data_IF_096237995741
#
_entry.id   IF_096237995741
#
_cell.length_a   1.000
_cell.length_b   1.000
_cell.length_c   1.000
_cell.angle_alpha   90.00
_cell.angle_beta   90.00
_cell.angle_gamma   90.00
#
_symmetry.space_group_name_H-M   'P 1'
#
loop_
_entity.id
_entity.type
_entity.pdbx_description
1 polymer ?
#
# COMPACT_ATOMS: atom_id res chain seq x y z
N UNK A 1 -17.16 -13.74 -4.48
CA UNK A 1 -16.86 -12.89 -5.33
C UNK A 1 -17.95 -11.55 -4.84
N UNK A 2 -17.76 -10.24 -4.46
CA UNK A 2 -18.14 -9.11 -4.22
C UNK A 2 -18.00 -8.12 -5.07
N UNK A 3 -19.05 -7.47 -5.37
CA UNK A 3 -19.21 -6.61 -6.06
C UNK A 3 -20.01 -5.47 -5.60
N UNK A 4 -19.48 -4.43 -5.21
CA UNK A 4 -20.06 -3.12 -4.92
C UNK A 4 -20.75 -2.36 -5.47
N UNK A 5 -22.25 -1.91 -6.14
CA UNK A 5 -21.98 -0.81 -6.23
C UNK A 5 -22.71 0.53 -5.93
N UNK A 6 -22.30 1.61 -6.23
CA UNK A 6 -23.50 2.98 -6.05
C UNK A 6 -24.44 3.18 -7.18
N UNK A 7 -25.79 3.18 -6.12
CA UNK A 7 -27.06 2.65 -7.21
C UNK A 7 -27.37 4.61 -7.56
N UNK A 8 -27.77 4.64 -8.41
CA UNK A 8 -28.12 5.64 -8.82
C UNK A 8 -29.50 5.62 -9.25
N UNK A 9 -30.81 6.43 -9.35
CA UNK A 9 -31.52 6.90 -10.03
C UNK A 9 -32.24 7.99 -10.42
N UNK A 10 -33.31 8.49 -10.90
CA UNK A 10 -34.06 9.81 -10.54
C UNK A 10 -35.14 9.91 -9.93
N UNK A 11 -35.38 10.91 -9.81
CA UNK A 11 -36.61 11.16 -8.73
C UNK A 11 -37.98 11.29 -9.22
N UNK A 12 -38.10 11.31 -10.92
CA UNK A 12 -38.97 11.76 -12.00
C UNK A 12 -38.61 10.88 -13.30
N UNK A 13 -39.42 10.43 -13.80
CA UNK A 13 -38.88 9.87 -15.21
C UNK A 13 -38.18 10.90 -16.19
N UNK A 14 -37.63 10.78 -16.95
CA UNK A 14 -36.62 11.91 -17.09
C UNK A 14 -35.51 12.74 -16.36
N UNK A 15 -35.38 12.90 -15.34
CA UNK A 15 -34.73 13.54 -14.63
C UNK A 15 -33.23 13.11 -14.42
N UNK A 16 -32.87 14.14 -13.77
CA UNK A 16 -31.39 13.69 -13.45
C UNK A 16 -30.71 12.47 -12.37
N UNK A 17 -30.17 11.73 -12.37
CA UNK A 17 -29.76 10.74 -11.67
C UNK A 17 -29.42 11.12 -10.33
N UNK A 18 -29.92 11.16 -9.15
CA UNK A 18 -29.06 11.19 -8.04
C UNK A 18 -29.08 9.93 -7.10
N UNK A 19 -28.13 10.02 -6.12
CA UNK A 19 -27.66 8.55 -5.35
C UNK A 19 -28.57 8.56 -4.75
N UNK A 20 -28.90 6.66 -4.03
CA UNK A 20 -30.37 6.45 -3.97
C UNK A 20 -29.26 4.98 -3.07
N UNK A 21 -28.12 5.26 -2.60
CA UNK A 21 -27.43 3.81 -1.72
C UNK A 21 -26.53 3.07 -2.50
N UNK A 22 -26.29 2.08 -1.61
CA UNK A 22 -25.30 0.57 -2.37
C UNK A 22 -26.07 -0.29 -2.40
N UNK A 23 -25.45 -1.26 -3.40
CA UNK A 23 -25.52 -2.76 -3.12
C UNK A 23 -24.49 -3.53 -3.02
N UNK A 24 -24.78 -4.33 -2.34
CA UNK A 24 -23.60 -5.23 -2.45
C UNK A 24 -24.06 -6.59 -3.21
N UNK A 25 -23.35 -7.18 -4.44
CA UNK A 25 -23.16 -8.46 -4.79
C UNK A 25 -22.42 -9.04 -4.24
N UNK A 26 -23.42 -10.53 -4.14
CA UNK A 26 -22.18 -11.72 -3.75
C UNK A 26 -22.56 -12.79 -4.20
N UNK A 27 -21.69 -13.15 -5.46
CA UNK A 27 -21.58 -13.98 -6.30
C UNK A 27 -20.69 -15.49 -5.57
N UNK A 28 -21.13 -16.44 -6.04
CA UNK A 28 -20.61 -17.68 -5.22
C UNK A 28 -19.71 -18.06 -6.39
N UNK A 29 -18.50 -18.48 -6.52
CA UNK A 29 -17.34 -18.64 -7.37
C UNK A 29 -17.47 -19.80 -8.00
N UNK A 30 -17.84 -21.23 -7.88
CA UNK A 30 -18.92 -21.36 -8.83
C UNK A 30 -19.57 -21.14 -9.75
N UNK A 31 -20.32 -20.21 -9.32
CA UNK A 31 -20.56 -19.44 -10.90
C UNK A 31 -20.09 -18.79 -11.54
N UNK A 32 -19.35 -18.52 -11.47
CA UNK A 32 -18.09 -17.52 -12.29
C UNK A 32 -17.16 -18.91 -13.12
N UNK A 33 -16.79 -19.25 -12.44
CA UNK A 33 -15.71 -20.70 -13.15
C UNK A 33 -16.19 -21.74 -13.40
N UNK A 34 -17.79 -22.06 -13.26
CA UNK A 34 -18.22 -23.11 -14.05
C UNK A 34 -18.33 -23.23 -15.44
N UNK A 35 -18.01 -25.10 -15.96
CA UNK A 35 -17.81 -25.12 -17.11
C UNK A 35 -18.86 -24.76 -18.36
N UNK A 36 -19.88 -24.82 -17.88
CA UNK A 36 -21.30 -23.97 -18.35
C UNK A 36 -21.42 -22.41 -18.82
N UNK A 37 -20.51 -21.93 -18.08
CA UNK A 37 -20.43 -20.50 -18.29
C UNK A 37 -20.74 -19.75 -17.17
N UNK A 38 -20.06 -18.30 -17.12
CA UNK A 38 -20.31 -17.29 -15.98
C UNK A 38 -22.09 -17.35 -15.69
N UNK A 39 -22.99 -17.69 -14.64
CA UNK A 39 -23.87 -16.93 -14.42
C UNK A 39 -24.04 -16.28 -13.23
N UNK A 40 -25.35 -15.34 -12.85
CA UNK A 40 -25.59 -14.69 -11.50
C UNK A 40 -26.99 -15.76 -10.76
N UNK A 41 -26.81 -17.21 -11.01
CA UNK A 41 -27.38 -18.36 -10.10
C UNK A 41 -26.71 -18.00 -9.06
N UNK A 42 -27.53 -18.27 -8.05
CA UNK A 42 -27.40 -18.49 -6.47
C UNK A 42 -26.84 -17.07 -5.70
N UNK A 43 -26.83 -16.02 -6.52
CA UNK A 43 -26.16 -14.66 -5.89
C UNK A 43 -27.37 -14.32 -4.96
N UNK A 44 -26.94 -13.38 -3.95
CA UNK A 44 -27.30 -11.99 -3.09
C UNK A 44 -27.37 -11.19 -3.48
N UNK A 45 -28.52 -10.40 -2.94
CA UNK A 45 -28.09 -8.88 -3.12
C UNK A 45 -27.85 -8.44 -1.68
N UNK A 46 -27.72 -7.94 -0.91
CA UNK A 46 -27.62 -6.32 0.45
C UNK A 46 -27.90 -5.17 0.05
N UNK A 47 -28.94 -4.34 -0.28
CA UNK A 47 -29.67 -3.08 -0.80
C UNK A 47 -29.30 -2.17 1.22
N UNK A 48 -28.41 -1.08 0.65
CA UNK A 48 -28.13 -0.11 1.31
C UNK A 48 -29.03 1.16 1.28
N UNK A 49 -30.28 0.88 1.09
CA UNK A 49 -30.78 2.49 0.98
C UNK A 49 -30.56 3.98 1.31
N UNK A 50 -30.25 5.15 0.69
CA UNK A 50 -29.90 5.97 1.25
C UNK A 50 -30.61 6.12 2.52
N UNK A 51 -32.30 6.01 2.44
CA UNK A 51 -32.93 6.50 3.14
C UNK A 51 -32.76 5.75 4.46
N UNK A 52 -32.24 4.32 4.73
CA UNK A 52 -31.84 3.65 6.16
C UNK A 52 -31.05 4.58 7.25
N UNK A 53 -30.23 5.02 6.66
CA UNK A 53 -29.36 6.39 7.40
C UNK A 53 -28.36 5.81 7.71
N UNK A 54 -27.66 5.73 9.10
CA UNK A 54 -26.31 5.48 9.62
C UNK A 54 -26.44 4.00 10.38
N UNK A 55 -28.03 3.65 10.58
CA UNK A 55 -28.33 2.51 10.87
C UNK A 55 -28.08 1.41 10.16
N UNK A 56 -28.61 1.40 8.84
CA UNK A 56 -28.71 0.56 7.61
C UNK A 56 -27.12 0.53 6.76
N UNK A 57 -26.13 1.37 7.10
CA UNK A 57 -25.45 1.61 6.19
C UNK A 57 -24.87 0.20 5.90
N UNK A 58 -24.49 0.49 4.48
CA UNK A 58 -23.33 -0.64 3.74
C UNK A 58 -22.36 -0.25 3.58
N UNK A 59 -21.94 1.12 3.59
CA UNK A 59 -20.79 2.11 3.35
C UNK A 59 -20.60 2.25 1.85
N UNK A 60 -20.09 3.43 1.19
CA UNK A 60 -19.15 3.57 0.18
C UNK A 60 -17.90 3.32 -0.67
N UNK A 61 -18.20 2.80 -1.77
CA UNK A 61 -17.14 2.20 -2.47
C UNK A 61 -16.83 0.90 -2.24
N UNK A 62 -18.27 0.05 -1.78
CA UNK A 62 -17.83 -1.37 -1.12
C UNK A 62 -17.00 -2.08 -2.06
N UNK A 63 -15.69 -2.72 -1.06
CA UNK A 63 -14.76 -3.60 -1.64
C UNK A 63 -15.41 -4.89 -0.70
N UNK A 64 -15.11 -6.02 -0.85
CA UNK A 64 -14.57 -7.48 -0.91
C UNK A 64 -13.35 -7.56 -0.47
N UNK A 65 -13.25 -8.04 0.70
CA UNK A 65 -11.89 -8.76 1.19
C UNK A 65 -10.98 -9.62 0.41
N UNK A 66 -10.37 -9.54 0.03
CA UNK A 66 -9.22 -10.92 -0.80
C UNK A 66 -8.67 -11.70 0.26
N UNK A 67 -9.39 -12.82 0.65
CA UNK A 67 -8.87 -14.06 1.52
C UNK A 67 -8.48 -15.11 1.48
N UNK A 68 -7.89 -15.99 1.51
CA UNK A 68 -7.64 -17.05 1.17
C UNK A 68 -8.45 -17.93 2.55
N UNK A 69 -9.19 -17.71 3.12
CA UNK A 69 -10.27 -18.29 4.31
C UNK A 69 -11.37 -18.78 3.58
N UNK A 70 -12.11 -20.26 3.90
CA UNK A 70 -12.99 -21.00 3.07
C UNK A 70 -13.94 -21.08 4.26
N UNK A 71 -14.03 -20.59 5.18
CA UNK A 71 -15.35 -20.89 6.94
C UNK A 71 -16.85 -20.35 6.20
N UNK A 72 -16.74 -19.94 5.02
CA UNK A 72 -18.43 -19.84 4.70
C UNK A 72 -18.38 -18.30 5.42
N UNK A 73 -17.47 -17.68 5.80
CA UNK A 73 -18.09 -16.02 6.12
C UNK A 73 -16.72 -15.25 4.66
N UNK A 74 -17.20 -14.33 4.76
CA UNK A 74 -16.03 -13.05 4.15
C UNK A 74 -16.82 -11.48 4.36
N UNK A 75 -15.47 -10.60 4.10
CA UNK A 75 -15.68 -9.83 5.23
C UNK A 75 -15.66 -8.28 3.76
N UNK A 76 -16.26 -7.73 4.29
CA UNK A 76 -16.24 -6.45 3.32
C UNK A 76 -15.41 -5.08 3.90
N UNK A 77 -15.37 -4.38 3.47
CA UNK A 77 -14.44 -2.65 3.80
C UNK A 77 -15.22 -1.97 2.92
N UNK A 78 -14.91 -0.40 3.41
CA UNK A 78 -15.44 0.22 3.06
C UNK A 78 -15.43 1.57 3.60
N UNK A 79 -15.25 2.99 2.82
CA UNK A 79 -15.97 4.05 2.94
C UNK A 79 -17.13 4.31 3.80
N UNK A 80 -17.38 4.89 4.70
CA UNK A 80 -18.94 5.38 5.29
C UNK A 80 -19.48 6.67 4.65
N UNK A 81 -20.46 6.31 4.25
CA UNK A 81 -21.22 7.70 3.05
C UNK A 81 -21.43 9.05 4.26
N UNK A 82 -21.72 8.88 5.77
CA UNK A 82 -22.57 9.59 6.83
C UNK A 82 -21.34 10.27 7.69
N UNK A 83 -19.97 9.28 7.76
CA UNK A 83 -19.27 10.13 8.70
C UNK A 83 -17.62 9.72 8.16
N UNK A 84 -16.49 10.64 8.82
CA UNK A 84 -15.11 10.50 8.12
C UNK A 84 -14.58 9.56 8.92
N UNK A 85 -14.93 7.93 8.45
CA UNK A 85 -14.36 7.19 8.85
C UNK A 85 -14.63 5.25 7.71
N UNK A 86 -13.77 4.69 7.71
CA UNK A 86 -14.03 3.53 7.51
C UNK A 86 -14.88 2.51 8.59
N UNK A 87 -15.30 1.62 7.58
CA UNK A 87 -16.18 0.50 8.00
C UNK A 87 -16.50 -1.02 7.54
N UNK A 88 -16.57 -1.80 8.47
CA UNK A 88 -16.50 -3.25 8.36
C UNK A 88 -17.54 -4.30 8.52
N UNK A 89 -17.75 -5.02 7.40
CA UNK A 89 -19.19 -6.28 8.09
C UNK A 89 -18.71 -7.45 7.71
N UNK A 90 -19.24 -8.34 7.96
CA UNK A 90 -19.25 -9.77 7.45
C UNK A 90 -20.36 -10.45 6.76
N UNK A 91 -20.08 -11.26 6.28
CA UNK A 91 -21.40 -11.98 5.18
C UNK A 91 -21.11 -13.52 5.37
N UNK A 92 -21.73 -14.10 6.01
CA UNK A 92 -22.01 -15.26 6.69
C UNK A 92 -23.06 -16.35 5.90
N UNK A 93 -22.72 -17.62 6.10
CA UNK A 93 -23.01 -18.43 5.56
C UNK A 93 -23.30 -18.75 4.10
N UNK A 94 -22.07 -18.53 3.33
CA UNK A 94 -21.62 -18.65 2.14
C UNK A 94 -21.34 -19.85 1.53
N UNK A 95 -21.29 -20.37 0.83
CA UNK A 95 -20.82 -21.62 -0.03
C UNK A 95 -20.08 -21.34 -1.21
N UNK A 96 -19.29 -22.19 -1.91
CA UNK A 96 -18.87 -22.20 -3.06
C UNK A 96 -19.70 -21.75 -4.04
N UNK A 97 -21.31 -22.21 -3.99
CA UNK A 97 -21.93 -22.89 -4.95
C UNK A 97 -23.23 -21.98 -4.76
N UNK A 98 -23.39 -21.20 -3.59
CA UNK A 98 -24.25 -20.63 -3.39
C UNK A 98 -24.23 -19.19 -2.21
N UNK A 99 -24.54 -18.02 -2.32
CA UNK A 99 -24.97 -17.06 -1.70
C UNK A 99 -26.54 -16.83 -1.08
N UNK A 100 -27.22 -17.72 -1.66
CA UNK A 100 -28.50 -17.46 -0.74
C UNK A 100 -28.67 -17.56 0.44
N UNK A 101 -28.57 -18.10 1.20
CA UNK A 101 -28.29 -18.28 2.82
C UNK A 101 -27.27 -17.19 3.79
N UNK A 102 -26.65 -16.44 2.45
CA UNK A 102 -25.82 -15.06 3.06
C UNK A 102 -26.43 -14.47 4.48
N UNK A 103 -25.70 -13.82 5.35
CA UNK A 103 -26.26 -12.58 5.87
C UNK A 103 -25.21 -11.66 6.57
N UNK A 104 -25.63 -10.43 6.76
CA UNK A 104 -24.68 -9.65 6.79
C UNK A 104 -25.00 -9.04 8.12
N UNK A 105 -23.63 -9.40 8.76
CA UNK A 105 -23.53 -8.72 10.37
C UNK A 105 -23.88 -7.33 10.39
N UNK A 106 -23.76 -6.76 11.95
CA UNK A 106 -23.53 -5.53 12.00
C UNK A 106 -22.51 -4.49 11.44
N UNK A 107 -22.69 -3.38 10.84
CA UNK A 107 -21.78 -2.33 10.28
C UNK A 107 -20.52 -1.78 11.78
N UNK A 108 -19.56 -2.38 11.41
CA UNK A 108 -18.50 -1.99 12.15
C UNK A 108 -17.52 -0.35 12.06
N UNK A 109 -17.73 0.58 12.63
CA UNK A 109 -16.98 1.25 12.06
C UNK A 109 -15.33 1.37 12.86
N UNK A 110 -14.44 1.84 11.91
CA UNK A 110 -13.02 1.52 12.52
C UNK A 110 -12.20 2.22 13.07
N UNK A 111 -13.05 3.43 13.44
CA UNK A 111 -12.44 4.62 14.86
C UNK A 111 -11.18 5.03 14.49
N UNK A 112 -11.13 5.52 12.60
CA UNK A 112 -9.73 5.95 11.91
C UNK A 112 -9.84 7.59 12.72
N UNK A 113 -8.15 7.54 12.44
CA UNK A 113 -7.29 8.89 13.05
C UNK A 113 -8.71 9.61 12.07
N UNK A 114 -8.49 11.35 13.09
CA UNK A 114 -9.27 11.96 11.72
C UNK A 114 -9.08 12.57 10.65
N UNK A 115 -9.73 12.65 9.81
CA UNK A 115 -9.57 13.00 8.32
C UNK A 115 -10.89 13.85 7.89
N UNK A 116 -10.73 14.14 6.69
CA UNK A 116 -11.91 15.28 5.57
C UNK A 116 -11.55 14.22 4.34
N UNK A 117 -12.51 14.40 3.36
CA UNK A 117 -12.49 13.91 1.99
C UNK A 117 -11.17 15.15 1.39
N UNK A 118 -10.19 14.32 0.67
CA UNK A 118 -9.37 15.20 0.01
C UNK A 118 -9.52 15.46 -1.18
N UNK A 119 -9.61 17.26 -0.75
CA UNK A 119 -9.60 18.28 -1.82
C UNK A 119 -8.86 17.89 -3.07
N UNK A 120 -9.12 18.77 -4.48
CA UNK A 120 -8.09 18.29 -5.95
C UNK A 120 -6.86 18.54 -5.49
N UNK A 121 -5.62 17.55 -6.53
CA UNK A 121 -4.45 17.50 -5.96
C UNK A 121 -3.55 19.03 -6.95
N UNK A 122 -2.21 19.29 -6.10
CA UNK A 122 -1.78 20.26 -6.67
C UNK A 122 -0.69 19.57 -8.25
N UNK A 123 -0.61 20.20 -9.16
CA UNK A 123 0.38 20.33 -10.08
C UNK A 123 1.25 21.53 -10.13
N UNK A 124 2.51 21.57 -11.18
CA UNK A 124 3.09 22.64 -11.81
C UNK A 124 2.44 23.11 -12.79
N UNK A 125 1.91 24.39 -12.77
CA UNK A 125 1.27 24.73 -14.56
C UNK A 125 1.48 26.00 -14.43
N UNK A 126 1.18 26.90 -15.91
CA UNK A 126 2.05 28.09 -15.97
C UNK A 126 0.64 28.73 -15.90
N UNK A 127 -0.64 28.51 -15.95
CA UNK A 127 -1.81 28.75 -15.74
C UNK A 127 -1.86 28.56 -14.00
N UNK A 128 -1.98 29.91 -13.29
CA UNK A 128 -2.60 29.95 -11.96
C UNK A 128 -4.09 28.52 -11.75
N UNK A 129 -5.01 29.26 -12.43
CA UNK A 129 -6.15 28.70 -12.03
C UNK A 129 -6.23 26.70 -12.59
N UNK A 130 -4.79 26.05 -13.06
CA UNK A 130 -3.95 24.50 -13.52
C UNK A 130 -3.57 24.06 -12.46
N UNK A 131 -3.05 24.73 -11.29
CA UNK A 131 -2.50 24.41 -10.17
C UNK A 131 -3.06 23.30 -9.33
N UNK A 132 -4.39 23.51 -8.96
CA UNK A 132 -4.67 22.73 -7.86
C UNK A 132 -6.44 22.05 -8.85
N UNK A 133 -6.44 20.70 -9.51
CA UNK A 133 -8.07 20.38 -10.12
C UNK A 133 -7.47 19.00 -10.25
N UNK A 134 -6.37 18.19 -10.02
CA UNK A 134 -6.87 16.89 -10.00
C UNK A 134 -7.30 16.31 -8.78
N UNK A 135 -8.19 15.41 -9.86
CA UNK A 135 -9.56 15.07 -8.74
C UNK A 135 -9.12 13.37 -8.18
N UNK A 136 -8.77 13.70 -6.90
CA UNK A 136 -8.20 12.91 -5.81
C UNK A 136 -9.00 11.59 -5.60
N UNK A 137 -10.38 11.66 -5.74
CA UNK A 137 -11.72 10.90 -5.92
C UNK A 137 -12.36 10.76 -4.26
N UNK A 138 -11.67 11.87 -3.83
CA UNK A 138 -12.29 11.42 -2.30
C UNK A 138 -11.50 10.47 -1.26
N UNK A 139 -12.58 9.81 -0.29
CA UNK A 139 -11.91 9.31 0.24
C UNK A 139 -12.33 7.94 -0.24
N UNK A 140 -12.90 7.33 -0.91
CA UNK A 140 -12.94 6.10 -1.67
C UNK A 140 -12.29 4.63 -1.50
N UNK A 141 -12.72 4.33 -1.10
CA UNK A 141 -11.77 2.75 -1.57
C UNK A 141 -11.78 1.93 -2.78
N UNK A 142 -10.75 2.66 -3.57
CA UNK A 142 -10.88 2.09 -5.00
C UNK A 142 -10.01 0.87 -4.69
N UNK A 143 -9.00 0.83 -4.37
CA UNK A 143 -7.98 -0.48 -4.38
C UNK A 143 -8.81 -1.88 -3.83
N UNK A 144 -8.40 -2.97 -4.45
CA UNK A 144 -8.32 -3.82 -3.79
C UNK A 144 -7.61 -4.33 -2.29
N UNK A 145 -8.87 -4.61 -1.59
CA UNK A 145 -8.26 -4.83 0.09
C UNK A 145 -7.55 -6.65 0.36
N UNK A 146 -6.94 -6.78 1.29
CA UNK A 146 -6.37 -7.85 0.91
C UNK A 146 -6.45 -8.35 3.06
N UNK A 147 -6.61 -9.20 2.89
CA UNK A 147 -6.17 -10.27 4.11
C UNK A 147 -5.42 -11.31 4.43
N UNK A 148 -4.08 -10.90 5.44
CA UNK A 148 -3.38 -11.74 5.46
C UNK A 148 -2.39 -11.64 6.91
N UNK A 149 -2.54 -13.24 7.86
CA UNK A 149 -1.82 -13.36 8.50
C UNK A 149 -3.00 -12.84 10.32
N UNK A 150 -4.36 -12.96 9.76
CA UNK A 150 -5.25 -12.37 10.50
C UNK A 150 -5.44 -10.93 10.51
N UNK A 151 -5.22 -9.96 9.80
CA UNK A 151 -5.25 -8.93 9.25
C UNK A 151 -5.54 -8.63 8.81
N UNK A 152 -7.08 -7.36 8.38
CA UNK A 152 -7.28 -6.85 6.73
C UNK A 152 -6.58 -5.11 6.64
N UNK A 153 -5.96 -5.24 5.22
CA UNK A 153 -5.33 -4.22 5.00
C UNK A 153 -5.88 -3.55 3.56
N UNK A 154 -6.49 -2.39 3.96
CA UNK A 154 -7.10 -1.13 3.07
C UNK A 154 -6.44 0.06 2.80
N UNK A 155 -6.77 0.88 1.81
CA UNK A 155 -6.23 1.89 1.55
C UNK A 155 -6.77 3.07 0.74
N UNK A 156 -6.98 4.16 1.05
CA UNK A 156 -8.02 4.99 0.74
C UNK A 156 -7.22 6.54 0.90
N UNK A 157 -7.62 7.71 -0.31
CA UNK A 157 -7.07 8.79 -0.19
C UNK A 157 -7.85 10.07 1.04
N UNK A 158 -6.69 10.64 1.55
CA UNK A 158 -7.64 11.46 2.80
C UNK A 158 -6.92 12.85 2.93
N UNK A 159 -7.36 13.89 3.32
CA UNK A 159 -6.87 14.75 3.95
C UNK A 159 -7.02 15.04 5.72
N UNK A 160 -5.90 14.41 6.53
CA UNK A 160 -6.27 14.45 8.00
C UNK A 160 -6.16 15.57 8.36
N UNK A 161 -7.07 15.66 9.75
CA UNK A 161 -7.68 17.23 10.58
C UNK A 161 -6.76 17.68 11.38
N UNK A 162 -5.24 16.97 11.48
CA UNK A 162 -3.76 17.11 12.62
C UNK A 162 -2.80 17.40 11.28
N UNK A 163 -2.64 17.40 9.97
CA UNK A 163 -1.73 17.51 9.10
C UNK A 163 -0.71 18.86 9.84
N UNK A 164 0.13 18.67 9.94
CA UNK A 164 0.81 19.41 10.34
C UNK A 164 1.65 20.62 8.72
N UNK A 165 1.78 19.66 8.03
CA UNK A 165 1.94 20.55 6.84
C UNK A 165 0.70 20.90 6.06
N UNK A 166 -0.71 20.99 6.93
CA UNK A 166 -2.02 21.54 6.34
C UNK A 166 -2.54 20.83 5.53
N UNK A 167 -3.39 21.64 4.00
CA UNK A 167 -4.32 20.53 3.51
C UNK A 167 -3.47 19.82 2.44
N UNK A 168 -2.67 18.77 2.76
CA UNK A 168 -2.06 18.08 1.40
C UNK A 168 -3.30 16.74 1.38
N UNK A 169 -3.52 16.18 0.56
CA UNK A 169 -3.70 14.64 0.19
C UNK A 169 -2.71 13.88 0.60
N UNK A 170 -3.42 12.62 1.30
CA UNK A 170 -2.54 11.50 2.05
C UNK A 170 -2.93 10.10 1.66
N UNK A 171 -2.23 9.15 1.12
CA UNK A 171 -2.65 7.85 0.90
C UNK A 171 -2.68 7.32 2.52
N UNK A 172 -3.65 6.73 3.16
CA UNK A 172 -3.55 6.17 4.14
C UNK A 172 -3.72 4.33 3.94
N UNK A 173 -2.62 3.85 4.25
CA UNK A 173 -3.24 2.71 5.03
C UNK A 173 -4.13 2.44 6.04
N UNK A 174 -4.89 1.45 6.27
CA UNK A 174 -5.94 1.24 7.43
C UNK A 174 -5.72 -0.22 7.78
N UNK A 175 -5.45 -0.99 8.89
CA UNK A 175 -4.99 -2.39 9.31
C UNK A 175 -6.03 -2.38 10.34
N UNK A 176 -6.72 -3.26 10.09
CA UNK A 176 -7.53 -3.86 11.18
C UNK A 176 -7.37 -5.75 11.64
N UNK A 177 -7.64 -6.18 12.34
CA UNK A 177 -7.98 -7.76 12.70
C UNK A 177 -9.39 -8.14 12.09
N UNK A 178 -8.59 -9.45 11.41
CA UNK A 178 -9.48 -9.68 10.68
C UNK A 178 -11.04 -10.57 11.60
N UNK A 179 -10.95 -10.60 12.57
CA UNK A 179 -12.08 -11.74 13.39
C UNK A 179 -12.82 -10.57 14.16
N UNK A 180 -12.27 -9.19 14.90
CA UNK A 180 -12.74 -8.47 15.28
C UNK A 180 -13.05 -7.63 14.68
N UNK A 181 -12.46 -6.88 13.40
CA UNK A 181 -12.68 -5.88 13.29
C UNK A 181 -12.31 -4.49 13.43
N UNK A 182 -11.38 -4.60 14.86
CA UNK A 182 -10.93 -3.27 15.50
C UNK A 182 -10.04 -3.19 14.63
N UNK A 183 -9.46 -1.26 15.16
CA UNK A 183 -8.03 -1.05 14.19
C UNK A 183 -7.06 -1.21 14.85
N UNK A 184 -6.24 -1.86 14.55
CA UNK A 184 -5.23 -1.60 15.03
C UNK A 184 -3.77 -0.63 14.65
N UNK A 185 -3.95 -0.56 13.40
CA UNK A 185 -3.04 0.98 12.61
C UNK A 185 -3.64 1.69 12.02
N UNK A 186 -2.83 2.80 11.96
CA UNK A 186 -3.17 3.39 10.61
C UNK A 186 -1.93 4.46 10.14
N UNK A 187 -1.99 4.32 8.75
CA UNK A 187 -0.58 4.88 8.52
C UNK A 187 -0.49 5.64 7.04
N UNK A 188 -0.23 7.31 7.06
CA UNK A 188 -0.17 8.17 6.45
C UNK A 188 1.17 7.79 5.16
N UNK A 189 0.98 7.73 4.03
CA UNK A 189 2.05 8.00 3.05
C UNK A 189 1.80 9.14 2.65
N UNK A 190 3.12 9.88 2.76
CA UNK A 190 3.30 11.31 2.31
C UNK A 190 3.52 12.42 3.00
N UNK A 191 4.15 13.42 2.81
CA UNK A 191 4.41 14.45 3.73
C UNK A 191 4.23 15.97 2.52
N UNK A 192 4.06 16.56 3.29
CA UNK A 192 4.45 18.02 2.98
C UNK A 192 5.76 18.48 2.21
N UNK A 193 5.43 19.03 0.86
CA UNK A 193 4.43 19.67 0.14
C UNK A 193 3.72 19.08 -1.05
N UNK A 194 3.76 17.73 -0.62
CA UNK A 194 3.10 16.75 -2.16
C UNK A 194 1.87 16.66 -1.94
N UNK A 195 0.99 16.13 -2.87
CA UNK A 195 -0.22 15.83 -2.33
C UNK A 195 -0.39 14.00 -3.17
N UNK A 196 -0.14 12.91 -2.14
CA UNK A 196 -0.62 12.00 -2.11
C UNK A 196 -1.94 11.12 -2.35
N UNK A 197 -2.11 10.38 -3.44
CA UNK A 197 -3.44 10.17 -3.74
C UNK A 197 -3.98 8.82 -4.80
N UNK A 198 -5.16 8.09 -4.97
CA UNK A 198 -5.55 7.24 -5.52
C UNK A 198 -4.38 6.02 -5.54
N UNK A 199 -4.09 5.63 -4.03
CA UNK A 199 -3.50 4.75 -3.36
C UNK A 199 -4.02 2.95 -3.76
N UNK A 200 -3.48 1.78 -3.87
CA UNK A 200 -3.49 0.71 -4.06
C UNK A 200 -2.28 -0.21 -3.49
N UNK A 201 -2.99 -0.89 -2.81
CA UNK A 201 -2.13 -2.10 -1.87
C UNK A 201 -2.27 -3.69 -2.79
N UNK A 202 -0.86 -4.21 -1.95
CA UNK A 202 -1.45 -5.67 -2.46
C UNK A 202 -0.28 -6.60 -1.50
N UNK A 203 -0.35 -7.36 -0.22
CA UNK A 203 0.30 -7.97 0.21
C UNK A 203 0.78 -9.36 0.26
N UNK A 204 2.19 -9.82 0.60
CA UNK A 204 2.45 -10.85 -0.15
C UNK A 204 2.78 -11.82 1.09
N UNK A 205 2.91 -13.21 1.08
CA UNK A 205 2.90 -14.16 2.03
C UNK A 205 4.18 -13.78 2.89
N UNK A 206 5.05 -13.23 2.46
CA UNK A 206 6.35 -12.59 3.58
C UNK A 206 5.59 -11.25 4.61
N UNK A 207 4.26 -10.90 4.09
CA UNK A 207 3.93 -9.87 4.63
C UNK A 207 4.61 -8.03 4.72
N UNK A 208 5.00 -8.22 3.49
CA UNK A 208 5.42 -7.24 2.93
C UNK A 208 4.09 -6.37 2.03
N UNK A 209 4.27 -5.38 2.48
CA UNK A 209 2.96 -4.60 1.73
C UNK A 209 3.52 -3.59 0.33
N UNK A 210 3.04 -3.83 -0.48
CA UNK A 210 3.57 -2.93 -1.62
C UNK A 210 2.11 -1.44 -2.16
N UNK A 211 2.25 -0.63 -1.62
CA UNK A 211 1.53 0.56 -1.81
C UNK A 211 2.03 1.48 -3.30
N UNK A 212 0.90 1.18 -3.86
CA UNK A 212 1.57 1.56 -5.32
C UNK A 212 0.28 3.35 -5.46
N UNK A 213 0.85 4.65 -5.94
CA UNK A 213 -0.16 5.61 -5.59
C UNK A 213 0.64 6.77 -6.64
N UNK A 214 -0.38 7.98 -6.87
CA UNK A 214 -0.26 9.30 -7.16
C UNK A 214 0.66 9.82 -6.55
N UNK A 215 1.75 10.76 -7.07
CA UNK A 215 2.31 12.03 -6.31
C UNK A 215 2.56 13.03 -7.04
N UNK A 216 1.93 14.47 -6.94
CA UNK A 216 2.48 15.65 -7.32
C UNK A 216 2.29 16.99 -6.28
N UNK A 217 2.49 17.80 -6.67
CA UNK A 217 2.76 19.70 -6.07
C UNK A 217 3.12 20.09 -7.14
N UNK A 218 3.21 21.65 -6.28
CA UNK A 218 3.47 22.70 -6.93
C UNK A 218 5.06 22.85 -7.29
N UNK A 219 6.08 22.36 -7.32
CA UNK A 219 7.16 22.55 -7.28
C UNK A 219 7.32 22.40 -9.11
N UNK A 220 8.30 23.20 -9.83
CA UNK A 220 8.35 23.50 -10.80
C UNK A 220 9.69 21.83 -11.45
N UNK A 221 10.10 21.75 -10.62
CA UNK A 221 10.93 20.65 -11.05
C UNK A 221 10.46 19.04 -10.58
N UNK A 222 10.11 19.22 -9.79
CA UNK A 222 9.76 17.80 -8.75
C UNK A 222 7.68 17.44 -8.19
N UNK A 223 7.30 18.63 -8.68
CA UNK A 223 5.89 18.51 -8.67
C UNK A 223 5.51 18.27 -9.69
N UNK A 224 5.69 17.51 -10.90
CA UNK A 224 4.81 16.46 -12.00
C UNK A 224 4.23 15.64 -10.89
N UNK A 225 2.96 15.01 -11.83
CA UNK A 225 2.28 14.03 -11.38
C UNK A 225 2.95 12.73 -11.65
N UNK A 226 3.04 11.84 -10.71
CA UNK A 226 4.29 10.55 -10.61
C UNK A 226 3.24 9.55 -10.47
N UNK A 227 3.44 8.55 -10.97
CA UNK A 227 3.14 7.36 -10.13
C UNK A 227 4.28 6.31 -9.81
N UNK A 228 4.49 6.04 -8.03
CA UNK A 228 4.91 6.05 -7.40
C UNK A 228 4.79 4.51 -6.44
N UNK A 229 5.62 4.24 -6.02
CA UNK A 229 5.27 3.20 -4.92
C UNK A 229 6.33 2.93 -3.36
N UNK A 230 5.62 3.03 -2.26
CA UNK A 230 6.39 2.13 -1.00
C UNK A 230 6.52 0.79 -0.41
N UNK A 231 6.92 0.38 0.37
CA UNK A 231 7.51 -0.63 0.71
C UNK A 231 6.85 -0.47 2.43
N UNK A 232 6.00 -1.49 2.64
CA UNK A 232 5.41 -1.18 4.03
C UNK A 232 5.76 -2.76 4.69
N UNK A 233 6.40 -3.00 5.69
CA UNK A 233 5.94 -4.01 6.47
C UNK A 233 5.32 -3.75 8.49
N UNK A 234 5.41 -4.58 9.26
CA UNK A 234 4.61 -4.67 9.89
C UNK A 234 5.72 -5.01 11.44
N UNK A 235 5.54 -4.85 12.13
CA UNK A 235 6.36 -4.86 13.53
C UNK A 235 5.52 -5.79 14.48
N UNK A 236 5.91 -6.69 15.28
CA UNK A 236 5.57 -7.51 16.08
C UNK A 236 3.58 -7.37 16.93
N UNK A 237 3.83 -6.23 17.47
CA UNK A 237 2.08 -5.50 17.23
C UNK A 237 1.45 -5.14 16.39
N UNK A 238 1.52 -5.53 14.84
CA UNK A 238 1.16 -5.21 13.80
C UNK A 238 1.34 -3.91 13.37
N UNK A 239 1.86 -2.81 14.04
CA UNK A 239 1.89 -1.52 13.39
C UNK A 239 3.13 -0.92 12.32
N UNK A 240 2.46 -0.92 11.54
CA UNK A 240 3.51 -0.17 10.28
C UNK A 240 4.30 0.47 10.06
N UNK A 241 5.43 0.09 9.30
CA UNK A 241 6.58 1.02 9.02
C UNK A 241 6.72 0.78 7.37
N UNK A 242 7.21 2.27 7.12
CA UNK A 242 7.56 1.66 5.55
C UNK A 242 9.07 1.52 5.87
N UNK A 243 9.72 0.64 5.07
CA UNK A 243 11.47 0.99 4.91
C UNK A 243 12.02 0.87 3.34
N UNK A 244 12.77 1.39 2.72
CA UNK A 244 13.44 2.64 2.16
C UNK A 244 12.63 3.58 1.83
N UNK A 245 13.11 4.00 0.47
CA UNK A 245 12.60 5.48 -0.35
C UNK A 245 11.48 4.95 -0.72
N UNK A 246 10.74 6.68 -1.77
CA UNK A 246 9.79 5.84 -2.64
C UNK A 246 10.38 5.55 -3.70
N UNK A 247 9.81 5.05 -4.12
CA UNK A 247 9.79 3.83 -6.09
C UNK A 247 9.55 4.90 -6.72
N UNK A 248 10.05 5.55 -7.82
CA UNK A 248 9.39 5.79 -9.08
C UNK A 248 8.95 5.52 -9.65
N UNK A 249 8.47 5.06 -10.50
CA UNK A 249 7.91 3.80 -11.21
C UNK A 249 7.93 4.84 -12.59
N UNK A 250 7.19 5.66 -12.98
CA UNK A 250 6.47 6.58 -14.53
C UNK A 250 6.58 8.49 -13.83
N UNK A 251 7.10 9.24 -14.39
CA UNK A 251 7.00 10.85 -14.06
C UNK A 251 6.12 10.97 -15.26
N UNK A 252 4.85 11.65 -15.14
CA UNK A 252 4.45 12.75 -16.32
C UNK A 252 5.27 13.43 -17.46
N UNK A 253 4.83 13.23 -18.82
CA UNK A 253 5.69 13.94 -20.06
C UNK A 253 5.22 15.74 -19.70
N UNK A 254 3.98 15.77 -18.70
CA UNK A 254 3.49 17.02 -18.96
C UNK A 254 3.63 17.75 -17.52
N UNK A 255 3.95 19.08 -17.02
CA UNK A 255 3.69 19.93 -15.98
C UNK A 255 1.90 20.32 -15.34
N UNK A 256 1.54 20.04 -16.58
CA UNK A 256 -0.15 20.71 -16.66
C UNK A 256 -1.12 19.84 -17.08
N UNK A 257 -1.42 19.05 -16.66
CA UNK A 257 -2.53 17.89 -17.04
C UNK A 257 -3.86 18.99 -16.68
N UNK A 258 -4.69 18.58 -17.39
CA UNK A 258 -6.15 18.57 -17.16
C UNK A 258 -7.03 17.99 -18.67
N UNK A 259 -7.55 16.82 -18.21
CA UNK A 259 -8.71 16.16 -18.72
C UNK A 259 -9.35 16.38 -20.26
N UNK A 260 -8.23 16.64 -21.03
CA UNK A 260 -8.97 16.72 -22.63
C UNK A 260 -8.84 18.40 -23.21
N UNK A 261 -8.66 19.00 -22.05
CA UNK A 261 -8.53 20.56 -22.11
C UNK A 261 -7.55 21.29 -23.35
N UNK A 262 -7.17 21.89 -24.05
CA UNK A 262 -6.42 22.67 -24.83
C UNK A 262 -5.58 23.05 -24.24
N UNK A 263 -3.65 22.56 -24.49
CA UNK A 263 -2.82 23.05 -24.23
C UNK A 263 -2.67 25.05 -24.01
N UNK A 264 -2.46 25.51 -22.77
CA UNK A 264 -2.33 26.76 -22.77
C UNK A 264 -3.82 27.37 -22.65
N UNK A 265 -4.72 26.33 -21.90
CA UNK A 265 -6.10 27.02 -21.66
C UNK A 265 -6.32 26.47 -20.62
N UNK A 266 -7.14 27.40 -19.58
CA UNK A 266 -7.71 26.87 -18.37
C UNK A 266 -8.34 25.36 -18.27
N UNK A 267 -8.39 24.71 -17.34
CA UNK A 267 -8.93 23.19 -17.78
C UNK A 267 -10.87 23.77 -17.78
N UNK A 268 -11.60 22.72 -18.15
CA UNK A 268 -12.88 23.25 -18.42
C UNK A 268 -13.18 21.43 -17.77
N UNK A 269 -14.70 22.23 -17.23
CA UNK A 269 -15.07 20.49 -16.39
C UNK A 269 -14.08 19.71 -15.24
N UNK A 270 -14.88 18.64 -14.64
CA UNK A 270 -14.16 17.64 -14.01
C UNK A 270 -12.64 16.72 -14.50
N UNK A 271 -11.57 17.42 -13.58
CA UNK A 271 -10.39 16.34 -13.97
C UNK A 271 -9.84 15.12 -13.65
N UNK A 272 -11.09 14.55 -13.88
CA UNK A 272 -10.79 13.01 -13.63
C UNK A 272 -9.92 12.19 -13.23
N UNK A 273 -8.90 11.73 -12.62
CA UNK A 273 -7.66 10.89 -12.19
C UNK A 273 -7.85 9.90 -11.77
N UNK A 274 -7.10 8.58 -11.75
CA UNK A 274 -7.03 7.94 -10.55
C UNK A 274 -7.44 6.14 -10.34
N UNK A 275 -8.51 6.38 -11.71
CA UNK A 275 -9.56 5.18 -11.85
C UNK A 275 -8.85 4.01 -12.04
N UNK A 276 -7.43 3.74 -12.62
CA UNK A 276 -6.64 2.87 -12.62
C UNK A 276 -5.55 2.34 -12.04
N UNK A 277 -5.68 2.60 -10.54
CA UNK A 277 -4.12 2.27 -9.84
C UNK A 277 -5.18 0.48 -9.06
N UNK A 278 -3.85 -0.06 -9.12
CA UNK A 278 -3.90 -1.75 -9.06
C UNK A 278 -2.56 -1.68 -8.43
N UNK A 279 -2.10 -2.29 -7.44
CA UNK A 279 -1.22 -3.16 -6.87
C UNK A 279 -1.70 -4.65 -6.97
N UNK A 280 -0.96 -5.85 -7.31
CA UNK A 280 -0.89 -7.18 -7.55
C UNK A 280 0.20 -7.82 -7.01
N UNK A 281 0.48 -9.14 -6.58
CA UNK A 281 1.05 -9.98 -6.80
C UNK A 281 1.29 -10.85 -7.89
N UNK A 282 2.42 -11.19 -8.55
CA UNK A 282 2.39 -12.12 -9.26
C UNK A 282 2.41 -13.33 -9.18
N UNK A 283 1.52 -14.09 -9.47
CA UNK A 283 0.69 -15.66 -9.22
C UNK A 283 1.87 -16.32 -9.31
N UNK A 284 2.91 -16.64 -9.69
CA UNK A 284 3.80 -17.55 -9.68
C UNK A 284 5.13 -17.02 -8.61
N UNK A 285 5.61 -15.84 -8.44
CA UNK A 285 6.26 -15.38 -7.75
C UNK A 285 6.18 -14.06 -6.73
N UNK A 286 5.51 -14.91 -5.18
CA UNK A 286 5.44 -14.16 -4.38
C UNK A 286 6.16 -12.84 -3.86
N UNK A 287 7.39 -12.56 -4.55
CA UNK A 287 8.36 -11.76 -4.32
C UNK A 287 8.14 -10.32 -5.07
N UNK A 288 7.12 -11.14 -6.19
CA UNK A 288 7.07 -9.82 -7.21
C UNK A 288 5.75 -9.18 -7.01
N UNK A 289 5.68 -7.95 -7.40
CA UNK A 289 4.32 -7.43 -7.36
C UNK A 289 4.22 -6.43 -8.66
N UNK A 290 3.21 -6.58 -9.19
CA UNK A 290 2.61 -5.62 -10.39
C UNK A 290 2.14 -4.50 -9.82
N UNK A 291 2.58 -3.43 -10.32
CA UNK A 291 1.96 -1.89 -9.92
C UNK A 291 1.54 -1.36 -11.19
N UNK A 292 0.44 -1.08 -11.19
CA UNK A 292 -0.66 0.16 -12.47
C UNK A 292 -1.10 0.95 -11.67
N UNK A 293 -0.94 2.34 -12.81
CA UNK A 293 -1.11 3.60 -12.51
C UNK A 293 -0.55 4.26 -13.69
N UNK A 294 -1.34 5.51 -13.31
CA UNK A 294 -1.38 6.68 -14.42
C UNK A 294 -0.54 7.95 -14.30
N UNK A 295 -0.42 8.35 -15.49
CA UNK A 295 0.52 9.26 -15.72
C UNK A 295 0.04 10.14 -16.68
N UNK A 296 0.58 11.66 -16.83
CA UNK A 296 0.09 12.72 -17.60
C UNK A 296 0.98 12.25 -19.29
N UNK A 297 0.47 12.32 -20.15
CA UNK A 297 1.23 12.29 -21.61
C UNK A 297 1.22 13.88 -21.83
N UNK A 298 2.40 13.59 -22.94
CA UNK A 298 2.60 14.86 -24.15
C UNK A 298 1.11 15.07 -24.32
N UNK A 299 0.84 16.98 -24.59
CA UNK A 299 -0.29 17.41 -25.47
C UNK A 299 -0.71 16.70 -26.87
N UNK A 300 -1.85 16.28 -27.25
CA UNK A 300 -1.83 16.03 -28.70
C UNK A 300 -2.24 16.97 -29.49
N UNK A 301 -0.56 17.61 -29.83
CA UNK A 301 -0.39 18.64 -30.91
C UNK A 301 0.47 18.38 -31.23
N UNK A 302 0.77 19.14 -32.73
CA UNK A 302 1.84 18.88 -33.51
C UNK A 302 2.80 19.04 -33.11
N UNK A 303 3.40 19.73 -31.74
CA UNK A 303 4.68 19.91 -31.85
C UNK A 303 5.07 19.06 -30.78
N UNK A 304 3.90 18.58 -30.03
CA UNK A 304 4.58 17.23 -29.60
C UNK A 304 4.30 16.03 -30.16
N UNK A 305 4.68 16.06 -31.30
CA UNK A 305 4.37 14.69 -32.04
C UNK A 305 3.35 14.27 -32.81
N UNK A 306 2.23 14.62 -32.55
CA UNK A 306 0.98 14.62 -33.28
C UNK A 306 0.20 14.99 -34.12
N UNK A 307 0.72 15.20 -35.61
CA UNK A 307 0.32 16.05 -36.69
C UNK A 307 -1.76 15.53 -36.24
N UNK A 308 -2.20 16.56 -36.84
CA UNK A 308 -3.49 16.29 -37.01
C UNK A 308 -4.20 16.81 -35.56
N UNK A 309 -3.42 16.69 -34.30
CA UNK A 309 -3.76 16.32 -32.81
C UNK A 309 -4.96 17.50 -32.63
N UNK A 310 -5.65 17.52 -31.82
CA UNK A 310 -6.82 18.57 -30.52
C UNK A 310 -6.37 19.28 -30.19
N UNK A 311 -4.94 19.49 -29.48
CA UNK A 311 -4.33 20.12 -28.56
C UNK A 311 -4.74 19.62 -27.03
N UNK A 312 -5.60 18.58 -26.95
CA UNK A 312 -5.96 18.61 -25.47
C UNK A 312 -5.27 17.25 -24.96
N UNK A 313 -4.54 17.73 -23.53
CA UNK A 313 -4.22 17.15 -22.71
C UNK A 313 -4.80 15.62 -22.87
N UNK A 314 -3.61 14.83 -22.44
CA UNK A 314 -3.38 13.43 -22.35
C UNK A 314 -3.34 12.16 -21.28
N UNK A 315 -3.58 10.87 -20.93
CA UNK A 315 -3.23 10.32 -20.13
C UNK A 315 -2.75 9.15 -20.13
N UNK A 316 -2.20 8.32 -19.81
CA UNK A 316 -1.87 6.78 -20.05
C UNK A 316 -1.37 6.24 -19.31
N UNK A 317 -1.49 4.82 -18.71
CA UNK A 317 -1.26 3.83 -17.51
C UNK A 317 0.20 3.20 -18.00
N UNK A 318 0.93 3.47 -16.69
CA UNK A 318 2.16 2.52 -16.76
C UNK A 318 1.96 1.30 -16.18
N UNK A 319 2.58 0.14 -16.28
CA UNK A 319 2.83 -0.73 -15.59
C UNK A 319 4.25 -1.20 -15.27
N UNK A 320 4.30 -1.15 -14.33
CA UNK A 320 5.34 -1.42 -13.44
C UNK A 320 5.81 -3.14 -12.67
N UNK A 321 7.05 -3.44 -12.35
CA UNK A 321 7.54 -4.82 -10.94
C UNK A 321 7.77 -4.43 -10.58
N UNK A 322 7.61 -4.47 -8.99
CA UNK A 322 8.25 -4.33 -7.86
C UNK A 322 8.84 -5.31 -7.58
N UNK A 323 10.03 -6.37 -7.02
CA UNK A 323 10.95 -7.05 -6.27
C UNK A 323 11.15 -6.78 -4.99
N UNK A 324 10.16 -7.46 -4.06
CA UNK A 324 10.20 -7.14 -2.48
C UNK A 324 11.30 -8.47 -2.40
N UNK A 325 12.18 -8.96 -2.88
CA UNK A 325 12.58 -10.10 -2.81
C UNK A 325 13.99 -9.93 -1.59
N UNK A 326 14.24 -8.79 -1.08
CA UNK A 326 15.56 -8.58 -0.32
C UNK A 326 15.48 -8.19 0.98
N UNK A 327 13.97 -8.96 1.57
CA UNK A 327 14.08 -8.46 3.12
C UNK A 327 14.05 -9.58 4.07
N UNK A 328 15.06 -9.40 4.49
CA UNK A 328 15.31 -11.07 5.59
C UNK A 328 14.55 -10.61 6.38
N UNK A 329 13.83 -11.65 6.54
CA UNK A 329 12.47 -12.23 7.89
C UNK A 329 13.19 -11.84 9.08
N UNK A 330 12.00 -10.88 10.03
CA UNK A 330 12.15 -10.86 11.22
C UNK A 330 13.20 -12.22 12.02
N UNK A 331 12.77 -13.09 12.01
CA UNK A 331 13.23 -14.57 12.01
C UNK A 331 14.89 -14.89 11.55
N UNK A 332 15.13 -14.38 10.62
CA UNK A 332 16.89 -14.10 9.93
C UNK A 332 17.49 -13.39 10.50
N UNK A 333 16.82 -12.15 10.70
CA UNK A 333 17.90 -11.42 11.90
C UNK A 333 18.32 -12.19 13.38
N UNK A 334 17.00 -12.90 13.92
CA UNK A 334 16.95 -13.67 15.07
C UNK A 334 17.79 -14.64 14.94
N UNK A 335 18.25 -15.31 14.24
CA UNK A 335 18.72 -16.71 13.37
C UNK A 335 20.35 -15.91 13.61
N UNK A 336 20.45 -14.97 12.76
CA UNK A 336 21.63 -14.49 12.38
C UNK A 336 22.26 -13.51 14.26
N UNK A 337 21.21 -12.99 15.01
CA UNK A 337 22.04 -12.28 15.87
C UNK A 337 22.03 -13.78 17.12
N UNK A 338 21.88 -14.57 17.02
CA UNK A 338 21.49 -15.96 17.80
C UNK A 338 22.52 -16.50 17.22
N UNK A 339 22.99 -17.18 15.97
CA UNK A 339 24.25 -16.98 15.22
C UNK A 339 26.00 -16.68 16.09
N UNK A 340 26.06 -15.54 16.13
CA UNK A 340 26.53 -14.51 16.31
C UNK A 340 26.54 -14.38 17.94
N UNK A 341 25.87 -14.65 18.88
CA UNK A 341 25.44 -14.88 19.88
C UNK A 341 26.37 -16.32 20.48
N UNK A 342 25.84 -17.32 19.63
CA UNK A 342 26.98 -18.70 19.60
C UNK A 342 28.47 -18.56 19.44
N UNK A 343 28.23 -17.97 18.02
CA UNK A 343 29.86 -18.09 17.90
C UNK A 343 30.70 -16.68 18.81
N UNK A 344 30.24 -15.99 19.55
CA UNK A 344 30.46 -14.95 20.41
C UNK A 344 30.80 -15.70 21.74
N UNK A 345 29.30 -17.14 22.17
CA UNK A 345 29.69 -17.58 23.49
C UNK A 345 31.00 -18.47 23.11
N UNK A 346 31.48 -19.52 21.97
CA UNK A 346 32.02 -20.36 22.25
C UNK A 346 33.44 -19.84 21.81
N UNK A 347 33.51 -18.57 21.19
CA UNK A 347 34.98 -18.10 21.60
C UNK A 347 35.55 -17.09 22.76
N UNK A 348 34.54 -16.73 23.72
CA UNK A 348 34.85 -16.61 25.07
C UNK A 348 34.70 -17.58 25.81
N UNK A 349 34.45 -18.82 25.78
CA UNK A 349 35.10 -20.05 25.97
C UNK A 349 36.51 -20.52 25.90
N UNK A 350 36.33 -20.38 24.80
CA UNK A 350 37.79 -20.95 24.40
C UNK A 350 38.77 -19.94 25.11
N UNK A 351 38.52 -18.61 25.25
CA UNK A 351 39.92 -17.93 25.45
C UNK A 351 39.94 -17.95 27.36
N UNK A 352 38.69 -18.98 28.24
CA UNK A 352 38.84 -18.98 29.97
C UNK A 352 39.33 -20.30 29.58
N UNK A 353 39.54 -21.29 28.51
CA UNK A 353 40.24 -22.49 28.73
C UNK A 353 41.76 -22.81 28.42
N UNK A 354 41.67 -21.17 27.43
CA UNK A 354 43.33 -20.78 27.10
C UNK A 354 44.10 -20.43 28.69
N UNK A 355 43.47 -19.12 29.09
CA UNK A 355 43.49 -18.20 30.39
C UNK A 355 43.53 -19.87 31.78
N UNK A 356 42.63 -20.71 31.78
CA UNK A 356 42.96 -21.52 32.66
C UNK A 356 43.97 -22.50 32.51
N UNK A 357 44.59 -23.01 31.80
CA UNK A 357 45.77 -23.50 31.28
C UNK A 357 47.09 -23.23 31.49
N UNK A 358 46.94 -21.99 31.03
CA UNK A 358 48.30 -21.09 31.44
C UNK A 358 48.33 -20.59 33.26
N UNK A 359 47.40 -21.24 33.98
CA UNK A 359 47.27 -21.01 35.58
C UNK A 359 48.04 -21.94 36.52
N UNK A 360 47.70 -23.22 34.85
CA UNK A 360 48.06 -24.61 35.62
C UNK A 360 49.67 -25.02 34.85
N UNK A 361 50.13 -24.56 34.57
CA UNK A 361 51.21 -24.63 33.79
C UNK A 361 52.42 -24.34 34.35
N UNK A 362 52.25 -23.11 34.90
CA UNK A 362 53.35 -22.76 35.94
C UNK A 362 53.64 -23.47 37.46
N UNK A 363 53.25 -24.92 37.45
CA UNK A 363 53.95 -25.53 38.77
C UNK A 363 54.43 -26.69 38.55
N UNK A 364 55.45 -26.91 37.07
CA UNK A 364 56.32 -27.97 37.36
C UNK A 364 57.25 -27.27 36.17
N UNK A 365 58.65 -26.73 36.74
CA UNK A 365 59.67 -27.52 36.33
C UNK A 365 61.02 -26.60 36.89
N UNK A 366 61.36 -27.21 38.12
CA UNK A 366 62.65 -27.15 38.87
C UNK A 366 63.50 -27.85 37.44
N UNK A 367 64.88 -26.97 37.60
CA UNK A 367 66.00 -27.90 37.83
C UNK A 367 66.44 -28.17 36.21
N UNK A 368 67.66 -26.86 35.99
CA UNK A 368 68.98 -27.27 35.86
C UNK A 368 69.55 -26.91 34.17
N UNK A 369 69.70 -25.67 33.95
CA UNK A 369 71.07 -25.16 34.04
C UNK A 369 72.35 -26.60 33.02
N UNK A 370 72.39 -26.15 31.73
CA UNK A 370 73.86 -26.12 30.62
C UNK A 370 74.42 -25.02 30.33
N UNK A 371 75.61 -24.38 30.60
CA UNK A 371 75.80 -23.08 30.03
C UNK A 371 77.28 -23.57 29.21
N UNK A 372 77.21 -22.88 28.16
CA UNK A 372 78.23 -22.68 27.05
C UNK A 372 78.10 -21.35 26.39
N UNK A 373 79.76 -20.49 26.74
CA UNK A 373 79.51 -19.08 26.76
C UNK A 373 80.50 -19.07 25.39
N UNK A 374 80.08 -17.31 24.67
CA UNK A 374 81.60 -17.08 23.95
C UNK A 374 80.55 -16.88 22.56
N UNK A 375 80.64 -16.14 21.68
CA UNK A 375 81.36 -14.66 21.68
C UNK A 375 80.78 -13.89 20.32
N UNK A 376 80.96 -12.65 20.88
CA UNK A 376 80.24 -11.09 20.25
C UNK A 376 80.38 -11.58 18.67
N UNK A 377 79.39 -10.34 18.20
CA UNK A 377 80.25 -9.34 17.27
C UNK A 377 78.63 -8.24 17.67
N UNK A 378 78.64 -6.82 17.68
CA UNK A 378 78.04 -5.67 17.45
C UNK A 378 77.33 -5.58 15.90
N UNK A 379 76.67 -5.32 15.15
CA UNK A 379 76.66 -3.58 14.15
C UNK A 379 75.11 -3.17 14.08
N UNK A 380 75.42 -2.17 14.14
CA UNK A 380 73.97 -1.09 14.30
C UNK A 380 73.80 -0.73 13.08
N UNK A 381 72.68 -0.32 12.93
CA UNK A 381 71.76 0.33 11.65
C UNK A 381 71.68 0.25 10.17
N UNK A 382 70.83 0.60 9.67
CA UNK A 382 70.37 1.44 9.10
C UNK A 382 68.83 1.43 7.94
N UNK A 383 67.99 1.43 8.22
CA UNK A 383 66.98 2.47 6.92
C UNK A 383 66.45 2.01 5.77
N UNK A 384 65.17 2.08 5.69
CA UNK A 384 64.40 2.67 4.24
C UNK A 384 64.87 1.61 2.77
N UNK A 385 63.81 1.14 2.31
CA UNK A 385 62.89 1.77 0.87
C UNK A 385 61.64 1.42 1.13
#
# INVERSE_FOLDING_TARGET
>A
IYIGTNDFAPNTPGGGATFKGTTLNVIPIDSIFAASGPSVANMKKFVSPLSAGLAGEGGYAIQGVNSKSADGTGTVFSASLYVYDTLSYDITGLTSSSATGGTKTATIYSGDAGYTGAGPARQPADIAANRRIIDTLDDRVSSSVYEHNGMIYAVHTVNPTGDAAGDYARVRVVVLDATTKALIDTYDIGTGPYDYYQGSLAVNEAGVIVVGFNRSGLDANDGKIRFSAVLLSQHANGTLYQYGDEILLKESLTNDYHNGSLKGQAAAGRQRWGDYSQVSLDPTDNSRFYAIGQFAREYNTPADGHPGGTGGSRWSTWVGVINAAGVPEPSTWAMLILGFGVIGGAVRRQKREANTRERFGDMSLHSRTFRLTRKSSQIANTENC
#
